data_IF_586129259476
#
_entry.id   IF_586129259476
#
_cell.length_a   1.000
_cell.length_b   1.000
_cell.length_c   1.000
_cell.angle_alpha   90.00
_cell.angle_beta   90.00
_cell.angle_gamma   90.00
#
_symmetry.space_group_name_H-M   'P 1'
#
loop_
_entity.id
_entity.type
_entity.pdbx_description
1 polymer ?
#
# COMPACT_ATOMS: atom_id res chain seq x y z
N UNK A 1 27.37 -23.45 -8.81
CA UNK A 1 27.64 -23.59 -10.00
C UNK A 1 25.98 -23.01 -10.85
N UNK A 2 25.57 -21.89 -11.06
CA UNK A 2 24.34 -21.80 -11.80
C UNK A 2 24.25 -22.14 -12.99
N UNK A 3 23.01 -22.84 -13.00
CA UNK A 3 22.91 -23.76 -15.05
C UNK A 3 22.66 -22.52 -15.84
N UNK A 4 23.85 -22.67 -16.52
CA UNK A 4 23.65 -21.66 -17.83
C UNK A 4 22.88 -22.26 -19.01
N UNK A 5 22.67 -23.31 -18.26
CA UNK A 5 21.43 -23.87 -19.76
C UNK A 5 19.55 -23.15 -19.87
N UNK A 6 19.46 -22.46 -18.76
CA UNK A 6 18.57 -21.38 -18.78
C UNK A 6 18.50 -20.14 -19.03
N UNK A 7 19.60 -19.86 -19.67
CA UNK A 7 19.97 -18.26 -20.05
C UNK A 7 18.85 -18.11 -21.41
N UNK A 8 18.34 -17.25 -21.96
CA UNK A 8 17.79 -17.12 -23.29
C UNK A 8 18.37 -15.69 -23.46
N UNK A 9 18.45 -15.31 -25.05
CA UNK A 9 18.60 -13.74 -25.45
C UNK A 9 17.56 -13.60 -26.24
N UNK A 10 16.64 -12.26 -25.99
CA UNK A 10 16.21 -11.55 -27.00
C UNK A 10 16.80 -10.40 -27.60
N UNK A 11 16.36 -10.08 -28.82
CA UNK A 11 16.88 -8.47 -29.20
C UNK A 11 15.56 -7.71 -29.69
N UNK A 12 15.43 -6.81 -29.31
CA UNK A 12 13.98 -6.08 -29.13
C UNK A 12 14.28 -5.08 -29.92
N UNK A 13 13.48 -4.31 -31.15
CA UNK A 13 13.84 -2.98 -31.36
C UNK A 13 13.36 -2.10 -30.25
N UNK A 14 13.86 -0.77 -30.57
CA UNK A 14 13.19 0.05 -29.54
C UNK A 14 13.28 1.55 -30.23
N UNK A 15 12.64 2.17 -30.34
CA UNK A 15 12.64 3.99 -30.70
C UNK A 15 13.79 4.78 -29.67
N UNK A 16 14.11 5.62 -30.09
CA UNK A 16 14.70 6.81 -29.01
C UNK A 16 15.59 6.01 -28.46
N UNK A 17 16.36 5.03 -28.88
CA UNK A 17 17.71 4.41 -27.84
C UNK A 17 18.87 5.28 -28.76
N UNK A 18 18.88 6.37 -29.71
CA UNK A 18 20.23 7.21 -29.99
C UNK A 18 19.85 8.27 -28.47
N UNK A 19 19.31 8.47 -27.96
CA UNK A 19 19.35 9.41 -26.54
C UNK A 19 19.93 8.69 -25.58
N UNK A 20 21.02 8.97 -25.29
CA UNK A 20 21.81 8.74 -23.92
C UNK A 20 20.95 8.80 -22.78
N UNK A 21 20.52 9.11 -22.63
CA UNK A 21 18.80 9.20 -21.34
C UNK A 21 18.50 8.25 -21.42
N UNK A 22 17.62 8.06 -22.75
CA UNK A 22 16.79 6.67 -22.80
C UNK A 22 16.99 5.70 -22.92
N UNK A 23 18.22 5.36 -23.15
CA UNK A 23 19.33 4.21 -23.24
C UNK A 23 19.66 3.74 -21.96
N UNK A 24 20.21 4.63 -21.45
CA UNK A 24 20.32 4.21 -19.82
C UNK A 24 19.03 3.71 -18.89
N UNK A 25 18.13 5.09 -19.13
CA UNK A 25 16.53 4.44 -18.69
C UNK A 25 16.27 2.91 -19.17
N UNK A 26 15.94 2.67 -20.12
CA UNK A 26 15.66 1.75 -20.56
C UNK A 26 16.05 0.05 -20.15
N UNK A 27 17.41 0.60 -20.17
CA UNK A 27 18.64 -0.39 -19.63
C UNK A 27 18.21 -0.58 -18.02
N UNK A 28 18.03 0.27 -17.25
CA UNK A 28 18.25 0.46 -15.57
C UNK A 28 16.59 -0.13 -15.34
N UNK A 29 15.74 0.43 -16.04
CA UNK A 29 13.85 -0.39 -15.58
C UNK A 29 13.94 -1.42 -16.42
N UNK A 30 14.56 -2.37 -17.12
CA UNK A 30 14.40 -3.99 -17.92
C UNK A 30 15.63 -4.65 -16.92
N UNK A 31 16.29 -4.05 -16.59
CA UNK A 31 17.59 -4.65 -15.65
C UNK A 31 16.59 -5.34 -13.63
N UNK A 32 15.85 -4.11 -13.93
CA UNK A 32 15.29 -4.52 -11.92
C UNK A 32 14.33 -5.42 -12.33
N UNK A 33 13.96 -5.87 -13.45
CA UNK A 33 12.58 -7.22 -13.82
C UNK A 33 13.52 -8.55 -13.24
N UNK A 34 12.96 -8.72 -11.98
CA UNK A 34 13.47 -10.56 -12.05
C UNK A 34 13.14 -11.52 -12.90
N UNK A 35 14.44 -12.09 -12.94
CA UNK A 35 14.47 -13.00 -14.05
C UNK A 35 15.19 -12.60 -15.22
N UNK A 36 15.47 -10.63 -15.49
CA UNK A 36 16.60 -10.36 -16.53
C UNK A 36 17.81 -10.62 -15.98
N UNK A 37 18.99 -10.78 -16.28
CA UNK A 37 20.69 -11.14 -15.88
C UNK A 37 21.23 -9.80 -17.11
N UNK A 38 21.42 -9.59 -17.77
CA UNK A 38 21.88 -8.15 -18.45
C UNK A 38 20.73 -7.80 -19.41
N UNK A 39 20.69 -6.30 -19.64
CA UNK A 39 20.43 -5.35 -21.12
C UNK A 39 21.17 -4.22 -21.50
N UNK A 40 21.51 -4.94 -22.94
CA UNK A 40 22.65 -4.04 -23.79
C UNK A 40 22.12 -2.88 -24.72
N UNK A 41 21.94 -2.01 -24.91
CA UNK A 41 21.33 -1.29 -25.62
C UNK A 41 22.28 -1.18 -27.01
N UNK A 42 22.04 -1.00 -27.80
CA UNK A 42 22.34 -0.55 -29.40
C UNK A 42 22.32 0.88 -30.07
N UNK A 43 23.18 1.71 -29.60
CA UNK A 43 22.54 3.39 -29.86
C UNK A 43 21.93 3.00 -31.58
N UNK A 44 23.12 2.45 -32.37
CA UNK A 44 23.78 2.51 -33.83
C UNK A 44 21.82 1.52 -34.60
N UNK A 45 21.80 0.30 -33.94
CA UNK A 45 20.92 -0.67 -34.86
C UNK A 45 19.81 -0.06 -33.74
N UNK A 46 19.20 0.90 -33.17
CA UNK A 46 17.74 0.63 -32.48
C UNK A 46 17.35 -0.43 -31.77
N UNK A 47 18.38 -1.47 -31.04
CA UNK A 47 17.79 -2.63 -30.61
C UNK A 47 18.46 -2.77 -28.96
N UNK A 48 17.67 -3.59 -28.19
CA UNK A 48 17.88 -3.91 -26.62
C UNK A 48 18.52 -5.35 -27.08
N UNK A 49 19.47 -6.13 -26.71
CA UNK A 49 20.14 -7.40 -26.15
C UNK A 49 19.27 -7.75 -24.90
N UNK A 50 19.05 -8.11 -24.60
CA UNK A 50 18.49 -8.67 -23.26
C UNK A 50 18.63 -10.46 -23.13
N UNK A 51 19.53 -10.51 -22.12
CA UNK A 51 19.90 -11.66 -21.32
C UNK A 51 19.04 -12.20 -20.18
N UNK A 52 17.99 -12.83 -19.99
CA UNK A 52 17.15 -13.27 -19.25
C UNK A 52 16.96 -14.96 -18.80
N UNK A 53 16.57 -15.44 -17.65
CA UNK A 53 16.34 -16.48 -17.31
C UNK A 53 14.34 -17.13 -17.94
N UNK A 54 14.46 -18.06 -18.32
CA UNK A 54 13.53 -18.50 -18.82
C UNK A 54 12.37 -18.91 -18.07
N UNK A 55 13.06 -19.36 -17.08
CA UNK A 55 12.39 -20.30 -15.89
C UNK A 55 11.49 -18.46 -15.27
N UNK A 56 11.90 -18.00 -15.14
CA UNK A 56 11.30 -16.45 -14.44
C UNK A 56 10.75 -15.40 -15.34
N UNK A 57 10.98 -15.60 -16.40
CA UNK A 57 10.42 -14.41 -17.40
C UNK A 57 10.64 -15.21 -18.89
N UNK A 58 9.16 -14.89 -19.40
CA UNK A 58 9.50 -15.48 -20.69
C UNK A 58 9.69 -14.26 -21.87
N UNK A 59 9.52 -14.50 -23.11
CA UNK A 59 10.39 -14.28 -23.91
C UNK A 59 9.29 -12.85 -24.69
N UNK A 60 8.32 -13.15 -24.55
CA UNK A 60 6.86 -12.62 -25.01
C UNK A 60 6.36 -11.19 -23.97
N UNK A 61 6.58 -11.77 -22.47
CA UNK A 61 6.33 -10.48 -21.76
C UNK A 61 7.37 -9.35 -21.89
N UNK A 62 8.89 -9.60 -22.11
CA UNK A 62 9.35 -8.64 -22.66
C UNK A 62 9.47 -8.18 -23.53
N UNK A 63 9.01 -8.61 -24.45
CA UNK A 63 8.31 -7.84 -25.62
C UNK A 63 7.23 -6.84 -25.28
N UNK A 64 6.14 -7.43 -24.77
CA UNK A 64 5.35 -6.67 -24.54
C UNK A 64 5.35 -5.54 -23.63
N UNK A 65 6.23 -5.48 -22.67
CA UNK A 65 6.78 -4.49 -21.90
C UNK A 65 7.81 -3.58 -22.50
N UNK A 66 8.68 -4.13 -23.13
CA UNK A 66 9.18 -3.05 -24.13
C UNK A 66 8.40 -2.39 -25.02
N UNK A 67 7.30 -2.98 -26.09
CA UNK A 67 6.38 -1.76 -26.80
C UNK A 67 5.67 -0.97 -25.64
N UNK A 68 5.57 -1.18 -25.07
CA UNK A 68 4.35 -0.70 -23.71
C UNK A 68 5.37 0.75 -22.74
N UNK A 69 6.63 -0.03 -22.84
CA UNK A 69 7.58 1.14 -22.58
C UNK A 69 7.76 2.22 -23.72
N UNK A 70 7.96 1.80 -24.43
CA UNK A 70 8.07 2.68 -25.87
C UNK A 70 6.72 3.72 -26.36
N UNK A 71 5.77 3.18 -25.43
CA UNK A 71 4.78 3.92 -25.94
C UNK A 71 4.42 4.72 -24.77
N UNK A 72 4.51 4.52 -23.84
CA UNK A 72 4.62 5.45 -22.27
C UNK A 72 5.36 6.57 -22.60
N UNK A 73 4.39 7.92 -22.18
CA UNK A 73 4.84 9.38 -22.72
C UNK A 73 5.95 8.78 -21.64
N UNK A 74 7.57 9.59 -22.45
CA UNK A 74 8.75 10.19 -21.96
C UNK A 74 8.71 10.70 -20.44
N UNK A 75 7.61 11.47 -20.13
CA UNK A 75 8.04 12.00 -18.85
C UNK A 75 7.15 11.09 -17.75
N UNK A 76 7.38 10.03 -17.55
CA UNK A 76 6.93 9.25 -16.43
C UNK A 76 7.93 8.39 -16.27
N UNK A 77 8.94 8.42 -17.32
CA UNK A 77 10.44 7.07 -16.90
C UNK A 77 11.22 8.11 -15.78
N UNK A 78 11.40 8.90 -16.12
CA UNK A 78 12.83 9.85 -15.12
C UNK A 78 12.01 9.61 -13.89
N UNK A 79 10.82 9.65 -13.45
CA UNK A 79 9.70 9.55 -11.74
C UNK A 79 10.16 8.19 -11.77
N UNK A 80 10.30 7.22 -12.20
CA UNK A 80 10.67 5.68 -11.60
C UNK A 80 11.60 5.72 -11.19
N UNK A 81 13.06 6.21 -11.70
CA UNK A 81 14.54 6.57 -11.00
C UNK A 81 14.68 7.19 -9.63
N UNK A 82 13.88 8.77 -10.30
CA UNK A 82 13.80 9.41 -9.43
C UNK A 82 13.08 9.02 -7.83
N UNK A 83 11.93 8.28 -8.22
CA UNK A 83 10.87 7.75 -7.20
C UNK A 83 11.95 6.42 -6.39
N UNK A 84 12.50 5.93 -7.03
CA UNK A 84 13.28 4.60 -6.21
C UNK A 84 14.66 5.19 -5.33
N UNK A 85 14.97 6.12 -6.10
CA UNK A 85 16.48 6.63 -5.33
C UNK A 85 15.87 7.70 -4.11
N UNK A 86 15.02 8.61 -4.46
CA UNK A 86 14.27 9.26 -2.88
C UNK A 86 13.53 8.17 -1.81
N UNK A 87 12.94 6.72 -2.09
CA UNK A 87 12.99 5.85 -1.47
C UNK A 87 13.53 5.21 -0.29
N UNK A 88 14.73 5.28 -1.31
CA UNK A 88 16.07 4.67 -0.27
C UNK A 88 16.36 5.67 0.63
N UNK A 89 16.42 6.77 0.30
CA UNK A 89 16.70 8.31 1.50
C UNK A 89 15.76 8.14 2.47
N UNK A 90 14.29 7.89 1.48
CA UNK A 90 13.34 7.83 3.11
C UNK A 90 13.44 6.83 4.21
N UNK A 91 14.36 5.55 3.38
CA UNK A 91 14.80 4.12 4.28
C UNK A 91 15.87 4.69 5.16
N UNK A 92 16.76 5.33 4.51
CA UNK A 92 18.03 5.18 4.62
C UNK A 92 17.81 6.35 6.16
N UNK A 93 17.54 7.51 5.77
CA UNK A 93 17.38 8.54 6.75
C UNK A 93 16.79 8.05 8.15
N UNK A 94 15.80 7.61 8.64
CA UNK A 94 15.33 7.31 9.69
C UNK A 94 16.44 6.25 10.69
N UNK A 95 17.03 5.09 9.44
CA UNK A 95 17.98 4.26 9.64
C UNK A 95 18.92 4.76 10.27
N UNK A 96 19.46 5.63 10.03
CA UNK A 96 21.33 6.42 10.34
C UNK A 96 20.51 7.47 11.91
N UNK A 97 19.54 7.88 11.57
CA UNK A 97 19.24 8.77 12.77
C UNK A 97 18.60 7.96 14.06
N UNK A 98 18.24 7.07 13.60
CA UNK A 98 17.64 5.50 15.11
C UNK A 98 19.07 4.62 15.27
N UNK A 99 20.23 4.68 14.58
CA UNK A 99 21.47 3.97 14.72
C UNK A 99 22.12 5.40 15.51
N UNK A 100 21.83 7.01 14.88
CA UNK A 100 22.96 7.53 15.66
C UNK A 100 22.06 8.23 17.32
N UNK A 101 21.04 8.08 17.08
CA UNK A 101 20.20 8.39 18.56
C UNK A 101 20.58 7.16 19.48
N UNK A 102 20.49 5.50 18.89
CA UNK A 102 20.99 4.83 20.10
C UNK A 102 22.05 4.77 20.22
N UNK A 103 23.07 5.30 19.36
CA UNK A 103 24.56 4.92 20.21
C UNK A 103 24.67 6.35 20.95
N UNK A 104 23.91 7.19 20.64
CA UNK A 104 23.82 8.53 21.48
C UNK A 104 23.66 8.11 23.01
N UNK A 105 22.67 7.73 22.92
CA UNK A 105 22.07 7.65 24.34
C UNK A 105 22.81 6.51 24.92
N UNK A 106 23.38 5.89 24.74
CA UNK A 106 24.27 4.74 25.24
C UNK A 106 25.29 5.47 25.99
N UNK A 107 25.65 6.18 25.28
CA UNK A 107 27.41 6.80 25.55
C UNK A 107 27.11 8.04 26.60
N UNK A 108 26.08 8.97 26.56
CA UNK A 108 25.95 10.32 26.50
C UNK A 108 24.75 10.44 27.85
N UNK A 109 23.74 9.10 27.99
CA UNK A 109 22.62 8.53 28.48
C UNK A 109 21.39 9.36 27.85
N UNK A 110 20.15 9.82 28.69
CA UNK A 110 18.70 10.60 28.31
C UNK A 110 19.37 11.97 27.87
N UNK A 111 18.83 12.02 26.72
CA UNK A 111 18.51 13.64 26.34
C UNK A 111 17.99 14.98 27.35
N UNK A 112 18.97 15.88 28.06
CA UNK A 112 17.51 16.46 29.28
C UNK A 112 16.64 17.30 28.37
N UNK A 113 16.63 17.58 26.80
CA UNK A 113 15.75 18.65 26.34
C UNK A 113 14.53 17.28 25.70
N UNK A 114 14.68 16.14 26.21
CA UNK A 114 13.35 15.12 25.47
C UNK A 114 11.99 15.78 26.64
N UNK A 115 13.05 16.01 27.92
CA UNK A 115 11.76 16.38 29.34
C UNK A 115 11.43 17.61 29.08
N UNK A 116 11.59 18.48 28.49
CA UNK A 116 11.30 20.13 28.05
C UNK A 116 9.71 20.23 27.49
N UNK A 117 9.24 20.92 28.73
CA UNK A 117 7.81 21.16 27.97
C UNK A 117 7.68 21.71 26.76
N UNK A 118 8.69 22.45 26.24
CA UNK A 118 8.76 22.77 24.35
C UNK A 118 8.80 21.82 23.54
N UNK A 119 9.31 20.57 23.97
CA UNK A 119 9.57 19.48 22.86
C UNK A 119 8.17 18.66 22.84
N UNK A 120 7.33 18.89 24.08
CA UNK A 120 5.98 17.99 24.39
C UNK A 120 5.01 18.62 23.58
N UNK A 121 5.08 20.22 23.87
CA UNK A 121 4.10 20.85 22.83
C UNK A 121 4.31 20.93 21.42
N UNK A 122 5.71 21.21 20.83
CA UNK A 122 5.70 21.28 19.25
C UNK A 122 5.42 19.79 19.02
N UNK A 123 6.07 18.70 19.46
CA UNK A 123 5.67 17.45 18.99
C UNK A 123 3.66 17.00 19.17
N UNK A 124 3.55 17.42 19.96
CA UNK A 124 1.35 17.74 20.19
C UNK A 124 1.38 18.77 18.73
N UNK A 125 1.59 19.70 18.63
CA UNK A 125 1.04 20.40 17.66
C UNK A 125 0.89 19.83 15.93
N UNK A 126 1.94 18.69 15.93
CA UNK A 126 2.77 18.43 14.71
C UNK A 126 1.80 16.84 14.75
N UNK A 127 1.13 16.43 16.11
CA UNK A 127 0.69 14.83 16.38
C UNK A 127 -0.68 15.38 15.58
N UNK A 128 -1.20 16.48 16.09
CA UNK A 128 -2.87 17.00 16.06
C UNK A 128 -2.65 17.37 14.37
N UNK A 129 -1.73 18.33 13.81
CA UNK A 129 -1.76 18.49 12.20
C UNK A 129 -1.62 17.49 11.66
N UNK A 130 -0.96 16.24 11.90
CA UNK A 130 -0.82 15.00 11.28
C UNK A 130 -1.75 14.07 11.16
N UNK A 131 -2.55 13.98 12.57
CA UNK A 131 -3.52 12.59 12.74
C UNK A 131 -5.16 12.95 12.57
N UNK A 132 -5.17 14.95 12.39
CA UNK A 132 -6.87 15.35 12.30
C UNK A 132 -7.08 15.70 10.60
N UNK A 133 -7.57 14.66 9.94
CA UNK A 133 -7.92 14.46 8.54
C UNK A 133 -8.22 15.97 8.03
N UNK A 134 -9.17 17.19 8.95
CA UNK A 134 -9.54 18.16 8.55
C UNK A 134 -8.77 19.18 9.08
N UNK A 135 -7.82 19.31 9.42
CA UNK A 135 -6.50 20.11 9.82
C UNK A 135 -5.44 19.72 8.56
N UNK A 136 -5.20 18.15 8.35
CA UNK A 136 -4.29 17.78 7.49
C UNK A 136 -4.62 18.45 6.35
N UNK A 137 -6.21 18.39 5.67
CA UNK A 137 -6.23 19.11 4.18
C UNK A 137 -6.13 20.82 4.26
N UNK A 138 -6.45 21.34 5.51
CA UNK A 138 -5.89 22.79 5.30
C UNK A 138 -4.18 22.68 5.13
N UNK A 139 -3.51 21.85 5.56
CA UNK A 139 -2.20 22.03 5.79
C UNK A 139 -1.77 21.50 4.55
N UNK A 140 -2.58 20.42 3.48
CA UNK A 140 -2.18 20.14 2.11
C UNK A 140 -2.36 21.30 1.10
N UNK A 141 -3.41 22.16 1.21
CA UNK A 141 -3.81 22.99 0.76
C UNK A 141 -2.92 24.20 0.66
N UNK A 142 -2.16 24.37 2.24
CA UNK A 142 -1.01 25.69 1.88
C UNK A 142 0.03 24.62 1.69
N UNK A 143 0.64 23.50 1.51
CA UNK A 143 1.79 23.21 0.95
C UNK A 143 1.44 22.90 -0.53
N UNK A 144 0.27 22.59 -0.89
CA UNK A 144 -0.12 22.78 -2.63
C UNK A 144 0.22 24.51 -3.07
N UNK A 145 -0.06 25.42 -2.78
CA UNK A 145 0.35 26.83 -2.83
C UNK A 145 1.65 27.14 -2.44
N UNK A 146 2.97 26.70 -2.13
CA UNK A 146 4.14 26.34 -1.63
C UNK A 146 5.02 25.68 -3.04
N UNK A 147 4.32 24.49 -3.25
CA UNK A 147 4.73 23.34 -4.14
C UNK A 147 5.56 22.46 -3.65
N UNK A 148 5.20 22.18 -2.74
CA UNK A 148 5.81 21.09 -1.61
C UNK A 148 4.77 20.05 -1.63
N UNK A 149 4.80 19.25 -2.11
CA UNK A 149 4.10 17.70 -2.00
C UNK A 149 3.64 17.65 -0.44
N UNK A 150 2.68 17.33 -0.03
CA UNK A 150 2.10 16.95 0.73
C UNK A 150 3.03 15.44 1.84
N UNK A 151 3.56 14.62 1.02
CA UNK A 151 4.14 13.49 1.83
C UNK A 151 5.58 14.03 2.27
N UNK A 152 6.40 14.98 1.95
CA UNK A 152 7.80 15.77 2.49
C UNK A 152 7.22 16.22 3.23
N UNK A 153 6.34 17.19 3.56
CA UNK A 153 5.91 17.93 4.55
C UNK A 153 5.85 17.27 5.60
N UNK A 154 4.58 15.80 5.74
CA UNK A 154 4.82 15.21 6.73
C UNK A 154 5.81 14.05 7.37
N UNK A 155 6.24 13.80 6.17
CA UNK A 155 7.46 12.96 6.67
C UNK A 155 8.40 13.96 7.34
N UNK A 156 8.84 14.98 6.79
CA UNK A 156 9.91 15.76 7.58
C UNK A 156 9.40 16.45 8.99
N UNK A 157 8.12 16.89 9.26
CA UNK A 157 7.44 17.27 10.38
C UNK A 157 7.09 16.02 11.24
N UNK A 158 7.14 14.91 11.12
CA UNK A 158 7.43 13.34 11.81
C UNK A 158 8.82 13.31 12.47
N UNK A 159 10.20 13.19 11.53
CA UNK A 159 11.22 13.09 11.77
C UNK A 159 11.17 14.03 12.08
N UNK A 160 11.07 15.80 12.44
CA UNK A 160 11.66 16.49 13.41
C UNK A 160 11.01 16.18 14.62
N UNK A 161 9.67 16.17 14.90
CA UNK A 161 9.36 15.45 16.02
C UNK A 161 10.21 14.37 16.76
N UNK A 162 10.30 13.51 15.99
CA UNK A 162 10.81 12.03 16.56
C UNK A 162 12.32 12.59 16.51
N UNK A 163 13.25 13.46 16.63
CA UNK A 163 14.47 14.35 16.54
C UNK A 163 14.59 14.98 17.96
N UNK A 164 13.48 15.53 18.14
CA UNK A 164 13.12 16.60 19.25
C UNK A 164 12.91 15.91 20.68
N UNK A 165 11.78 14.64 20.15
CA UNK A 165 11.62 13.73 21.30
C UNK A 165 13.17 12.70 21.79
N UNK A 166 13.85 12.70 20.64
CA UNK A 166 14.50 11.50 20.54
C UNK A 166 14.38 10.06 20.72
N UNK A 167 13.09 10.00 20.39
CA UNK A 167 12.04 8.88 20.53
C UNK A 167 12.52 7.65 19.81
N UNK A 168 13.46 6.76 20.47
CA UNK A 168 13.23 5.30 19.62
C UNK A 168 12.46 4.72 18.49
N UNK A 169 11.13 4.75 20.10
CA UNK A 169 10.18 3.97 19.36
C UNK A 169 9.15 4.82 18.35
N UNK A 170 9.37 6.15 18.16
CA UNK A 170 9.04 6.79 16.99
C UNK A 170 9.52 6.18 15.93
N UNK A 171 11.22 6.58 15.97
CA UNK A 171 11.69 6.27 14.59
C UNK A 171 11.89 4.83 14.07
N UNK A 172 11.35 3.67 15.40
CA UNK A 172 11.50 2.45 14.86
C UNK A 172 10.13 2.34 13.72
N UNK A 173 8.90 2.94 14.23
CA UNK A 173 7.78 3.09 13.43
C UNK A 173 7.92 4.08 12.10
N UNK A 174 8.57 4.63 12.16
CA UNK A 174 8.91 5.58 10.56
C UNK A 174 9.66 5.09 9.79
N UNK A 175 10.79 3.46 10.16
CA UNK A 175 11.58 3.04 9.51
C UNK A 175 10.61 1.93 8.98
N UNK A 176 10.05 1.35 10.13
CA UNK A 176 8.81 0.13 9.75
C UNK A 176 7.92 0.62 8.85
N UNK A 177 7.39 1.98 8.81
CA UNK A 177 6.78 2.54 7.51
C UNK A 177 7.54 2.40 6.18
N UNK A 178 8.33 3.66 6.15
CA UNK A 178 9.23 3.54 5.07
C UNK A 178 9.79 2.43 4.94
N UNK A 179 10.14 1.40 5.20
CA UNK A 179 11.06 -0.08 5.04
C UNK A 179 9.76 -0.76 4.18
N UNK A 180 8.29 -0.77 4.57
CA UNK A 180 7.31 -1.71 3.87
C UNK A 180 6.48 -0.49 2.87
N UNK A 181 6.70 0.45 2.90
CA UNK A 181 6.38 1.24 1.50
C UNK A 181 7.37 0.63 0.51
N UNK A 182 8.78 0.96 0.43
CA UNK A 182 9.75 0.60 0.07
C UNK A 182 9.62 -0.65 -0.61
N UNK A 183 9.28 -2.04 0.39
CA UNK A 183 9.05 -2.97 -0.32
C UNK A 183 8.08 -3.07 -0.89
N UNK A 184 7.00 -2.99 -0.60
CA UNK A 184 5.42 -2.08 -1.51
C UNK A 184 5.68 -2.27 -2.81
N UNK A 185 6.70 -1.34 -3.01
CA UNK A 185 7.19 -0.68 -4.35
C UNK A 185 7.65 -1.29 -4.41
N UNK A 186 8.82 -1.88 -4.34
CA UNK A 186 9.82 -2.63 -5.23
C UNK A 186 9.11 -4.32 -5.87
N UNK A 187 8.20 -4.53 -4.81
CA UNK A 187 7.04 -5.52 -5.49
C UNK A 187 6.55 -5.49 -6.33
N UNK A 188 5.32 -4.03 -6.20
CA UNK A 188 4.69 -3.79 -7.50
C UNK A 188 5.46 -3.34 -8.44
N UNK A 189 6.84 -2.23 -8.94
CA UNK A 189 7.23 -2.38 -9.91
C UNK A 189 8.07 -3.74 -10.50
N UNK A 190 8.54 -4.73 -9.82
CA UNK A 190 8.41 -6.02 -9.86
C UNK A 190 7.32 -6.58 -10.68
N UNK A 191 6.14 -6.57 -10.00
CA UNK A 191 5.06 -7.46 -10.56
C UNK A 191 4.30 -6.49 -11.72
N UNK A 192 4.47 -5.13 -11.64
CA UNK A 192 3.92 -4.54 -12.90
C UNK A 192 5.25 -4.97 -14.14
N UNK A 193 6.57 -4.87 -13.87
CA UNK A 193 7.04 -5.44 -15.12
C UNK A 193 7.00 -7.28 -14.97
N UNK A 194 6.34 -7.79 -14.40
CA UNK A 194 5.88 -9.03 -14.72
C UNK A 194 4.80 -9.07 -15.42
N UNK A 195 4.06 -8.33 -15.22
CA UNK A 195 2.90 -8.01 -16.10
C UNK A 195 2.58 -7.44 -17.29
N UNK A 196 3.96 -6.78 -17.67
CA UNK A 196 4.12 -5.72 -18.21
C UNK A 196 3.11 -4.09 -18.40
N UNK A 197 3.03 -4.13 -17.29
CA UNK A 197 1.98 -3.24 -16.63
C UNK A 197 2.09 -1.31 -16.85
N UNK A 198 1.79 -0.66 -17.61
CA UNK A 198 2.41 0.58 -17.65
C UNK A 198 2.77 1.24 -15.86
N UNK A 199 3.43 1.41 -15.21
CA UNK A 199 3.94 1.46 -13.74
C UNK A 199 3.33 3.08 -13.46
N UNK A 200 2.99 4.17 -14.56
CA UNK A 200 2.28 5.35 -15.34
C UNK A 200 1.04 5.46 -13.53
N UNK A 201 0.36 4.53 -12.82
CA UNK A 201 -0.63 5.01 -12.10
C UNK A 201 -0.37 4.14 -10.39
N UNK A 202 0.91 3.69 -10.40
CA UNK A 202 1.00 3.28 -9.11
C UNK A 202 1.75 4.50 -7.89
N UNK A 203 1.82 5.74 -8.25
CA UNK A 203 1.43 6.67 -7.21
C UNK A 203 0.36 7.66 -7.28
N UNK A 204 -0.80 6.79 -7.77
CA UNK A 204 -2.21 7.11 -7.16
C UNK A 204 -2.03 6.87 -5.48
N UNK A 205 -2.12 7.75 -4.54
CA UNK A 205 -1.93 8.06 -3.57
C UNK A 205 -2.70 6.79 -2.73
N UNK A 206 -2.07 6.05 -1.62
CA UNK A 206 -2.77 5.06 -0.80
C UNK A 206 -3.76 5.66 -0.65
N UNK A 207 -5.28 5.28 -1.13
CA UNK A 207 -6.42 6.17 -1.04
C UNK A 207 -6.82 5.03 0.50
N UNK A 208 -7.25 5.92 1.52
CA UNK A 208 -7.36 5.18 2.99
C UNK A 208 -9.10 4.21 2.46
N UNK A 209 -9.62 3.58 2.91
CA UNK A 209 -10.80 2.42 2.67
C UNK A 209 -11.55 3.52 3.30
N UNK A 210 -12.84 3.66 2.68
CA UNK A 210 -14.54 4.46 3.32
C UNK A 210 -14.37 4.42 4.62
N UNK A 211 -14.61 2.71 5.20
CA UNK A 211 -14.87 2.72 6.75
C UNK A 211 -13.71 3.32 7.55
N UNK A 212 -12.30 3.18 6.91
CA UNK A 212 -11.04 3.77 7.98
C UNK A 212 -11.39 5.41 7.80
N UNK A 213 -11.64 6.14 6.75
CA UNK A 213 -11.32 7.41 6.32
C UNK A 213 -12.34 8.23 7.11
N UNK A 214 -13.56 7.14 6.81
CA UNK A 214 -14.92 7.94 8.06
C UNK A 214 -15.07 7.58 9.50
N UNK A 215 -14.03 6.14 9.63
CA UNK A 215 -13.81 6.15 11.20
C UNK A 215 -13.16 7.28 11.68
N UNK A 216 -11.73 7.95 10.69
CA UNK A 216 -10.69 8.96 11.36
C UNK A 216 -11.57 10.04 11.49
N UNK A 217 -12.59 11.02 10.11
CA UNK A 217 -13.32 11.89 10.24
C UNK A 217 -14.38 11.97 11.52
N UNK A 218 -14.61 10.95 12.07
CA UNK A 218 -15.59 11.32 13.08
C UNK A 218 -15.00 11.03 13.72
N UNK A 219 -14.04 10.51 14.37
CA UNK A 219 -13.12 10.36 15.61
C UNK A 219 -12.50 11.80 15.82
N UNK A 220 -11.69 12.51 14.49
CA UNK A 220 -11.41 13.60 14.40
C UNK A 220 -12.39 14.98 14.84
N UNK A 221 -13.14 14.84 14.39
CA UNK A 221 -14.55 15.80 15.04
C UNK A 221 -15.14 15.86 16.02
N UNK A 222 -14.97 14.69 16.44
CA UNK A 222 -15.22 14.37 18.10
C UNK A 222 -14.52 14.69 19.00
N UNK A 223 -13.01 14.20 18.39
CA UNK A 223 -11.99 14.60 20.00
C UNK A 223 -11.63 15.99 19.48
N UNK A 224 -12.00 16.73 18.34
CA UNK A 224 -11.36 18.21 18.52
C UNK A 224 -12.52 19.35 19.33
N UNK A 225 -14.34 18.56 18.82
CA UNK A 225 -15.15 19.20 19.90
C UNK A 225 -14.76 19.04 21.29
N UNK A 226 -14.43 17.93 21.95
CA UNK A 226 -14.49 17.76 23.47
C UNK A 226 -13.53 18.35 23.70
N UNK A 227 -11.94 18.78 23.12
CA UNK A 227 -10.88 18.93 23.74
C UNK A 227 -10.97 20.87 23.24
N UNK A 228 -11.93 21.32 22.37
CA UNK A 228 -12.34 22.82 22.44
C UNK A 228 -13.17 23.31 23.93
N UNK A 229 -14.57 22.28 23.66
CA UNK A 229 -15.23 22.49 24.92
C UNK A 229 -14.54 22.70 25.78
N UNK A 230 -13.55 21.46 26.52
CA UNK A 230 -12.87 21.17 27.98
C UNK A 230 -11.54 22.54 27.61
N UNK A 231 -11.00 22.99 26.56
CA UNK A 231 -9.99 24.39 26.60
C UNK A 231 -11.12 25.59 26.92
N UNK A 232 -12.12 25.55 26.78
CA UNK A 232 -13.32 26.95 26.97
C UNK A 232 -13.71 26.80 28.55
N UNK A 233 -14.29 25.95 29.02
CA UNK A 233 -14.38 25.40 30.15
C UNK A 233 -13.54 25.83 31.11
N UNK A 234 -12.32 24.76 30.89
CA UNK A 234 -11.34 24.92 32.28
C UNK A 234 -10.68 25.67 31.49
N UNK A 235 -9.92 26.71 30.55
CA UNK A 235 -8.99 27.67 30.31
C UNK A 235 -7.46 26.82 30.42
N UNK A 236 -7.45 25.44 30.47
CA UNK A 236 -6.31 24.52 30.72
C UNK A 236 -5.70 24.01 29.45
N UNK A 237 -4.73 25.04 28.67
CA UNK A 237 -4.21 24.53 27.12
C UNK A 237 -3.32 22.80 27.13
N UNK A 238 -2.55 23.17 28.46
CA UNK A 238 -2.00 21.56 28.70
C UNK A 238 -3.27 20.29 28.36
N UNK A 239 -4.59 20.10 29.05
CA UNK A 239 -5.30 19.23 29.16
C UNK A 239 -6.33 19.31 27.62
N UNK A 240 -6.19 20.54 26.88
CA UNK A 240 -6.76 20.70 25.72
C UNK A 240 -6.10 19.76 24.76
N UNK A 241 -4.61 19.74 24.84
CA UNK A 241 -3.48 19.15 23.74
C UNK A 241 -3.32 17.89 23.91
N UNK A 242 -3.59 17.54 25.69
CA UNK A 242 -3.76 16.41 26.15
C UNK A 242 -4.32 15.46 25.40
N UNK A 243 -6.13 16.09 25.56
CA UNK A 243 -7.10 15.75 24.61
C UNK A 243 -7.21 14.87 23.25
N UNK A 244 -6.28 15.83 22.44
CA UNK A 244 -6.40 15.85 21.21
C UNK A 244 -5.56 14.70 20.94
N UNK A 245 -4.34 14.47 22.00
CA UNK A 245 -3.20 13.37 21.67
C UNK A 245 -4.25 12.25 22.05
N UNK A 246 -4.71 12.35 22.86
CA UNK A 246 -5.53 11.22 23.39
C UNK A 246 -6.95 10.37 22.60
N UNK A 247 -7.37 11.31 21.65
CA UNK A 247 -8.47 11.11 20.43
C UNK A 247 -8.00 11.08 18.74
N UNK A 248 -6.32 11.06 18.81
CA UNK A 248 -6.24 10.95 17.68
C UNK A 248 -6.84 9.42 17.19
N UNK A 249 -7.35 9.77 15.97
CA UNK A 249 -7.50 8.52 15.30
C UNK A 249 -5.98 8.05 14.39
N UNK A 250 -5.31 8.50 14.59
CA UNK A 250 -3.39 7.98 13.37
C UNK A 250 -3.45 6.87 13.67
N UNK A 251 -3.71 5.86 15.11
CA UNK A 251 -3.02 4.34 15.50
C UNK A 251 -4.10 3.87 14.17
N UNK A 252 -5.05 4.02 14.31
CA UNK A 252 -6.30 2.63 13.68
C UNK A 252 -5.78 3.12 11.88
N UNK A 253 -5.35 4.17 11.50
CA UNK A 253 -5.45 4.94 10.04
C UNK A 253 -3.84 4.00 9.88
N UNK A 254 -3.10 4.51 10.52
CA UNK A 254 -1.43 3.92 9.97
C UNK A 254 -1.73 2.24 10.21
N UNK A 255 -2.21 1.45 10.67
CA UNK A 255 -2.17 0.37 11.50
C UNK A 255 -3.43 -0.24 10.13
N UNK A 256 -4.22 0.13 9.63
CA UNK A 256 -4.98 -0.05 8.57
C UNK A 256 -4.32 -0.09 6.71
N UNK A 257 -3.54 0.94 7.23
CA UNK A 257 -2.19 1.22 5.55
C UNK A 257 -1.69 -0.17 5.52
N UNK A 258 -0.75 -0.05 7.04
CA UNK A 258 0.17 -0.97 7.29
C UNK A 258 -0.26 -2.42 6.79
N UNK A 259 -1.58 -2.59 7.41
CA UNK A 259 -2.03 -3.81 6.94
C UNK A 259 -2.80 -4.31 5.43
N UNK A 260 -2.76 -3.54 4.96
CA UNK A 260 -3.54 -3.13 3.69
C UNK A 260 -2.23 -3.24 2.47
N UNK A 261 -0.89 -2.63 2.85
CA UNK A 261 0.38 -2.74 2.17
C UNK A 261 0.85 -4.04 2.10
N UNK A 262 0.44 -4.72 3.69
CA UNK A 262 1.14 -5.61 3.53
C UNK A 262 0.69 -6.89 2.87
N UNK A 263 -0.73 -7.08 2.84
CA UNK A 263 -1.40 -7.74 1.97
C UNK A 263 -1.86 -7.74 0.90
N UNK A 264 -0.98 -6.78 0.09
CA UNK A 264 -0.91 -6.62 -1.52
C UNK A 264 0.65 -7.40 -1.44
N UNK A 265 1.24 -7.10 -0.55
CA UNK A 265 3.11 -7.81 -0.72
C UNK A 265 2.66 -9.18 -0.92
N UNK A 266 1.82 -9.58 0.00
CA UNK A 266 1.48 -11.31 0.10
C UNK A 266 0.90 -11.87 -1.37
N UNK A 267 0.04 -10.79 -1.89
CA UNK A 267 -1.11 -10.82 -3.02
C UNK A 267 0.41 -11.26 -4.06
N UNK A 268 1.19 -10.20 -4.17
CA UNK A 268 2.55 -10.07 -5.44
C UNK A 268 3.37 -11.51 -4.86
N UNK A 269 4.32 -11.76 -3.91
CA UNK A 269 4.92 -12.56 -3.41
C UNK A 269 3.79 -14.24 -3.66
N UNK A 270 2.88 -14.80 -3.47
CA UNK A 270 1.76 -15.64 -3.76
C UNK A 270 1.42 -15.25 -5.33
N UNK A 271 2.23 -14.65 -6.55
CA UNK A 271 1.36 -14.72 -7.66
C UNK A 271 -0.31 -14.41 -8.00
N UNK A 272 -0.53 -14.05 -6.50
CA UNK A 272 -2.36 -13.64 -6.60
C UNK A 272 -2.25 -12.45 -7.46
N UNK A 273 -2.64 -12.25 -8.88
CA UNK A 273 -2.33 -11.19 -9.56
C UNK A 273 -3.99 -10.55 -9.34
N UNK A 274 -3.99 -9.21 -8.81
CA UNK A 274 -5.22 -7.97 -8.42
C UNK A 274 -4.58 -6.79 -8.93
N UNK A 275 -5.26 -6.64 -9.56
CA UNK A 275 -5.25 -5.13 -10.26
C UNK A 275 -4.37 -4.35 -8.99
N UNK A 276 -3.16 -3.80 -9.64
CA UNK A 276 -2.58 -3.26 -8.47
C UNK A 276 -3.06 -1.16 -8.12
N UNK A 277 -4.24 -0.96 -9.02
CA UNK A 277 -4.23 0.46 -8.58
C UNK A 277 -3.99 1.22 -7.48
N UNK A 278 -4.37 0.19 -6.33
CA UNK A 278 -4.27 0.65 -4.85
C UNK A 278 -4.69 -0.90 -3.99
N UNK A 279 -3.94 -1.38 -2.99
CA UNK A 279 -4.27 -2.09 -2.27
C UNK A 279 -5.88 -1.84 -1.52
N UNK A 280 -6.67 -0.94 -1.87
CA UNK A 280 -7.70 -0.86 -1.19
C UNK A 280 -8.70 -1.86 -2.56
N UNK A 281 -8.23 -2.08 -3.59
CA UNK A 281 -9.20 -2.94 -4.44
C UNK A 281 -9.16 -4.61 -3.76
N UNK A 282 -8.12 -4.98 -3.23
CA UNK A 282 -8.11 -6.04 -2.46
C UNK A 282 -9.44 -5.91 -1.41
N UNK A 283 -9.27 -4.87 -0.36
CA UNK A 283 -10.73 -4.62 0.73
C UNK A 283 -11.82 -4.53 0.28
N UNK A 284 -12.07 -3.95 -1.29
CA UNK A 284 -13.18 -3.82 -1.08
C UNK A 284 -13.79 -5.06 -2.00
N UNK A 285 -13.04 -5.86 -2.63
CA UNK A 285 -13.54 -7.14 -3.23
C UNK A 285 -14.78 -8.06 -2.43
N UNK A 286 -14.48 -7.67 -1.10
CA UNK A 286 -15.66 -7.98 -0.03
C UNK A 286 -17.50 -7.15 -0.29
N UNK A 287 -16.97 -5.93 -0.66
CA UNK A 287 -18.14 -5.34 -1.31
C UNK A 287 -18.77 -6.05 -2.49
N UNK A 288 -18.64 -6.82 -3.46
CA UNK A 288 -18.84 -7.21 -4.37
C UNK A 288 -20.01 -7.53 -4.40
N UNK A 289 -20.83 -7.77 -5.18
CA UNK A 289 -22.42 -8.28 -4.94
C UNK A 289 -22.39 -9.45 -5.93
N UNK A 290 -22.08 -9.79 -7.16
CA UNK A 290 -21.53 -10.94 -8.61
C UNK A 290 -20.25 -10.91 -8.61
N UNK A 291 -20.00 -12.31 -9.01
CA UNK A 291 -18.90 -13.25 -9.63
C UNK A 291 -19.27 -13.63 -10.90
N UNK A 292 -18.45 -13.14 -11.80
CA UNK A 292 -18.62 -13.72 -13.74
C UNK A 292 -17.76 -14.51 -13.46
N UNK A 293 -17.69 -15.54 -13.88
CA UNK A 293 -16.71 -16.70 -14.78
C UNK A 293 -17.01 -16.31 -16.23
N UNK A 294 -16.08 -15.79 -16.68
CA UNK A 294 -15.93 -15.63 -18.05
C UNK A 294 -15.07 -16.91 -18.75
N UNK A 295 -15.85 -17.62 -19.79
CA UNK A 295 -15.26 -18.53 -20.59
C UNK A 295 -15.10 -18.23 -21.93
N UNK A 296 -14.08 -19.07 -22.69
CA UNK A 296 -13.69 -18.58 -23.81
C UNK A 296 -14.43 -19.76 -25.08
N UNK A 297 -14.54 -20.47 -24.63
CA UNK A 297 -15.27 -21.95 -25.64
C UNK A 297 -16.37 -21.97 -25.28
N UNK A 298 -17.35 -21.84 -26.80
CA UNK A 298 -18.53 -21.83 -26.95
C UNK A 298 -19.24 -23.45 -26.71
N UNK A 299 -18.78 -24.76 -26.76
CA UNK A 299 -18.61 -26.03 -27.18
C UNK A 299 -18.05 -26.82 -26.02
N UNK A 300 -17.36 -26.10 -24.90
CA UNK A 300 -16.91 -27.37 -23.46
C UNK A 300 -18.02 -27.33 -22.47
N UNK A 301 -17.73 -27.88 -21.72
CA UNK A 301 -18.47 -28.21 -20.38
C UNK A 301 -18.47 -26.55 -19.71
N UNK A 302 -19.68 -26.04 -19.13
CA UNK A 302 -19.67 -25.21 -18.59
C UNK A 302 -18.93 -25.40 -17.06
N UNK A 303 -17.67 -24.84 -16.58
CA UNK A 303 -17.01 -25.20 -15.60
C UNK A 303 -17.36 -24.81 -14.48
N UNK A 304 -17.72 -26.64 -13.86
CA UNK A 304 -18.59 -26.32 -12.67
C UNK A 304 -17.35 -25.06 -11.62
N UNK A 305 -18.59 -24.50 -11.06
CA UNK A 305 -18.16 -23.48 -9.74
C UNK A 305 -17.45 -24.48 -8.87
N UNK A 306 -15.96 -23.64 -8.36
CA UNK A 306 -15.90 -24.17 -7.09
C UNK A 306 -16.22 -24.07 -5.48
N UNK A 307 -16.74 -25.44 -5.85
CA UNK A 307 -17.75 -25.50 -4.09
C UNK A 307 -17.61 -24.64 -2.84
N UNK A 308 -15.91 -24.23 -2.23
CA UNK A 308 -15.39 -23.48 -1.37
C UNK A 308 -15.84 -21.90 -2.02
N UNK A 309 -15.54 -21.65 -2.98
CA UNK A 309 -15.81 -20.13 -3.29
C UNK A 309 -17.53 -19.87 -3.34
N UNK A 310 -18.58 -21.13 -3.76
CA UNK A 310 -19.74 -20.30 -3.96
C UNK A 310 -20.36 -20.81 -2.27
N UNK A 311 -19.73 -21.55 -1.25
CA UNK A 311 -19.98 -21.37 -0.20
C UNK A 311 -19.68 -20.25 0.76
N UNK A 312 -18.10 -19.70 -0.10
CA UNK A 312 -18.20 -18.29 0.20
C UNK A 312 -19.10 -17.21 0.00
N UNK A 313 -19.19 -16.81 -0.90
CA UNK A 313 -19.66 -16.00 -1.79
C UNK A 313 -21.31 -15.81 -1.06
N UNK A 314 -22.24 -17.26 -0.80
CA UNK A 314 -23.07 -17.26 -0.17
C UNK A 314 -23.13 -17.08 1.08
N UNK A 315 -22.15 -17.24 2.29
CA UNK A 315 -21.61 -16.61 3.34
C UNK A 315 -21.51 -15.04 3.70
N UNK A 316 -21.24 -14.48 2.37
CA UNK A 316 -20.91 -12.95 2.48
C UNK A 316 -21.74 -12.16 1.78
N UNK A 317 -23.00 -12.77 1.53
CA UNK A 317 -24.34 -12.19 0.63
C UNK A 317 -23.40 -11.89 -0.27
N UNK A 318 -22.52 -12.52 -1.33
CA UNK A 318 -22.65 -12.51 -2.65
C UNK A 318 -23.29 -13.02 -3.52
N UNK A 319 -24.25 -11.99 -3.94
CA UNK A 319 -26.16 -12.90 -4.15
C UNK A 319 -25.52 -13.48 -5.73
N UNK A 320 -24.68 -13.53 -6.77
CA UNK A 320 -24.54 -14.19 -8.24
C UNK A 320 -23.46 -14.70 -8.68
N UNK A 321 -22.99 -16.46 -8.64
CA UNK A 321 -22.29 -16.68 -9.18
C UNK A 321 -22.67 -17.05 -10.70
N UNK A 322 -21.96 -16.56 -12.02
CA UNK A 322 -22.90 -16.31 -13.32
C UNK A 322 -21.11 -17.42 -13.89
N UNK A 323 -21.74 -18.13 -14.71
CA UNK A 323 -20.37 -18.31 -15.76
C UNK A 323 -21.23 -17.99 -17.26
N UNK A 324 -20.43 -17.40 -17.82
CA UNK A 324 -21.37 -16.56 -18.86
C UNK A 324 -20.13 -16.95 -20.36
N UNK A 325 -20.38 -16.62 -21.53
CA UNK A 325 -19.07 -17.04 -22.22
C UNK A 325 -19.23 -15.68 -22.67
N UNK A 326 -17.52 -15.92 -23.36
CA UNK A 326 -17.26 -14.28 -23.66
C UNK A 326 -17.59 -12.97 -24.81
N UNK A 327 -18.44 -13.84 -25.83
CA UNK A 327 -19.24 -13.53 -26.97
C UNK A 327 -20.61 -12.79 -26.63
N UNK A 328 -21.24 -13.11 -25.22
CA UNK A 328 -22.30 -12.95 -24.25
C UNK A 328 -22.39 -11.52 -23.42
N UNK A 329 -20.89 -11.56 -23.31
CA UNK A 329 -20.68 -10.55 -22.19
C UNK A 329 -20.29 -9.04 -22.63
N UNK A 330 -21.07 -8.32 -22.84
CA UNK A 330 -21.30 -6.84 -22.64
C UNK A 330 -20.44 -6.35 -22.25
N UNK A 331 -19.35 -5.57 -22.42
CA UNK A 331 -18.29 -4.90 -21.28
C UNK A 331 -19.18 -3.66 -21.19
N UNK A 332 -19.92 -3.11 -19.91
CA UNK A 332 -20.84 -1.96 -20.02
C UNK A 332 -19.89 -0.88 -20.70
N UNK A 333 -20.42 -0.05 -21.62
CA UNK A 333 -19.80 1.23 -22.35
C UNK A 333 -19.10 1.88 -21.05
N UNK A 334 -17.87 2.50 -21.09
CA UNK A 334 -17.56 3.45 -19.22
C UNK A 334 -18.22 4.78 -19.93
N UNK A 335 -19.18 4.84 -18.75
CA UNK A 335 -19.56 6.18 -18.54
C UNK A 335 -19.03 7.29 -18.02
N UNK A 336 -18.29 8.12 -19.28
CA UNK A 336 -17.50 9.06 -18.97
C UNK A 336 -16.06 8.80 -18.14
N UNK A 337 -14.65 9.17 -18.21
CA UNK A 337 -13.54 8.50 -18.12
C UNK A 337 -13.39 9.87 -16.47
N UNK A 338 -14.47 10.70 -16.00
CA UNK A 338 -14.25 10.80 -14.68
C UNK A 338 -14.90 11.02 -13.68
N UNK A 339 -13.82 10.44 -12.79
CA UNK A 339 -13.74 9.65 -11.59
C UNK A 339 -13.62 7.97 -11.15
N UNK A 340 -12.89 7.42 -11.76
CA UNK A 340 -12.81 5.79 -11.41
C UNK A 340 -12.73 5.46 -10.24
N UNK A 341 -12.43 6.51 -9.00
CA UNK A 341 -11.56 5.60 -8.05
C UNK A 341 -12.74 5.89 -6.82
N UNK A 342 -14.07 6.10 -6.82
CA UNK A 342 -14.99 6.20 -6.10
C UNK A 342 -15.96 5.64 -6.37
N UNK A 343 -16.59 4.86 -7.38
CA UNK A 343 -17.52 3.94 -7.17
C UNK A 343 -17.57 2.33 -6.34
N UNK A 344 -18.65 2.20 -5.83
CA UNK A 344 -18.20 0.72 -5.19
C UNK A 344 -17.76 -0.34 -5.82
N UNK A 345 -16.85 -1.19 -5.73
CA UNK A 345 -16.50 -2.43 -6.26
C UNK A 345 -17.89 -3.31 -6.12
N UNK A 346 -18.55 -3.93 -7.10
CA UNK A 346 -20.05 -3.91 -7.22
C UNK A 346 -19.93 -5.60 -8.17
N UNK A 347 -18.85 -6.05 -9.36
CA UNK A 347 -18.98 -7.26 -9.58
C UNK A 347 -17.44 -7.42 -10.09
N UNK A 348 -17.13 -8.81 -10.21
CA UNK A 348 -15.79 -9.41 -10.20
C UNK A 348 -16.08 -10.33 -11.59
N UNK A 349 -14.73 -9.95 -12.40
CA UNK A 349 -15.13 -10.71 -13.14
C UNK A 349 -13.82 -11.48 -13.91
N UNK A 350 -14.07 -12.78 -13.63
CA UNK A 350 -13.05 -13.81 -13.82
C UNK A 350 -12.68 -14.52 -14.94
N UNK A 351 -11.42 -14.06 -15.55
CA UNK A 351 -11.18 -14.71 -16.82
C UNK A 351 -10.27 -15.41 -16.96
N UNK A 352 -11.47 -16.88 -17.60
CA UNK A 352 -10.21 -18.09 -17.64
C UNK A 352 -9.02 -17.92 -18.59
N UNK A 353 -8.50 -18.21 -17.93
CA UNK A 353 -6.90 -18.56 -18.86
C UNK A 353 -6.41 -18.59 -20.31
N UNK A 354 -7.52 -19.11 -20.84
CA UNK A 354 -7.79 -18.75 -22.29
C UNK A 354 -8.19 -17.95 -22.94
N UNK A 355 -8.64 -17.28 -21.75
CA UNK A 355 -9.13 -15.60 -22.69
C UNK A 355 -7.89 -14.28 -22.93
N UNK A 356 -7.77 -14.17 -23.67
CA UNK A 356 -6.50 -12.66 -24.23
C UNK A 356 -8.23 -11.79 -24.41
N UNK A 357 -7.85 -10.93 -23.41
CA UNK A 357 -8.53 -10.11 -23.01
C UNK A 357 -7.52 -8.89 -22.46
N UNK A 358 -7.84 -7.50 -23.36
CA UNK A 358 -7.35 -6.33 -23.46
C UNK A 358 -7.06 -5.56 -21.90
N UNK A 359 -8.13 -5.78 -21.10
CA UNK A 359 -8.46 -4.94 -19.53
C UNK A 359 -7.85 -6.29 -18.36
N UNK A 360 -7.03 -7.66 -18.46
CA UNK A 360 -7.05 -8.14 -17.54
C UNK A 360 -5.86 -7.66 -16.62
N UNK A 361 -6.49 -7.72 -15.50
CA UNK A 361 -6.49 -7.44 -13.86
C UNK A 361 -6.39 -5.73 -13.93
N UNK A 362 -7.21 -5.19 -14.99
CA UNK A 362 -7.83 -3.86 -14.13
C UNK A 362 -9.00 -3.85 -13.57
N UNK A 363 -9.04 -2.79 -13.18
CA UNK A 363 -10.25 -2.27 -12.55
C UNK A 363 -11.08 -0.96 -13.29
N UNK A 364 -12.42 -1.29 -13.48
CA UNK A 364 -12.96 -0.20 -14.56
C UNK A 364 -13.95 -0.44 -14.22
N UNK A 365 -14.07 0.80 -13.51
CA UNK A 365 -15.06 1.51 -12.71
C UNK A 365 -15.76 0.87 -11.11
N UNK A 366 -16.90 0.14 -11.14
CA UNK A 366 -17.54 -1.08 -10.59
C UNK A 366 -17.03 -2.30 -11.04
N UNK A 367 -16.42 -2.56 -11.83
CA UNK A 367 -16.06 -4.14 -12.36
C UNK A 367 -14.58 -3.91 -11.72
N UNK A 368 -14.21 -5.54 -11.95
CA UNK A 368 -12.92 -5.66 -11.45
C UNK A 368 -12.54 -7.40 -12.28
N UNK A 369 -11.78 -6.87 -13.70
CA UNK A 369 -10.94 -7.85 -14.28
C UNK A 369 -9.68 -9.20 -13.98
N UNK A 370 -10.07 -10.28 -12.93
CA UNK A 370 -9.29 -11.49 -13.16
C UNK A 370 -8.65 -12.31 -14.18
N UNK A 371 -7.77 -12.49 -13.84
CA UNK A 371 -7.45 -13.79 -14.61
C UNK A 371 -6.39 -14.89 -13.54
N UNK A 372 -7.28 -15.21 -13.04
CA UNK A 372 -7.11 -16.42 -12.48
C UNK A 372 -7.86 -17.71 -11.91
N UNK A 373 -7.30 -18.74 -11.44
CA UNK A 373 -8.04 -19.48 -11.24
C UNK A 373 -9.55 -19.40 -10.51
N UNK A 374 -10.39 -20.36 -10.08
CA UNK A 374 -11.29 -20.26 -8.90
C UNK A 374 -10.83 -20.18 -7.94
N UNK A 375 -9.81 -21.47 -7.46
CA UNK A 375 -9.22 -21.50 -6.08
C UNK A 375 -8.09 -20.22 -5.80
N UNK A 376 -7.95 -19.61 -6.48
CA UNK A 376 -6.74 -18.60 -6.06
C UNK A 376 -8.03 -17.37 -5.84
N UNK A 377 -8.49 -17.02 -6.38
CA UNK A 377 -10.06 -16.10 -6.25
C UNK A 377 -10.92 -16.37 -4.92
N UNK A 378 -10.32 -18.12 -4.93
CA UNK A 378 -10.77 -18.01 -2.97
C UNK A 378 -9.87 -17.46 -2.28
N UNK A 379 -8.95 -18.09 -2.63
CA UNK A 379 -8.32 -17.55 -1.32
C UNK A 379 -7.42 -16.03 -1.31
N UNK A 380 -8.12 -15.30 -2.34
CA UNK A 380 -8.09 -13.91 -2.33
C UNK A 380 -9.13 -13.47 -1.49
N UNK A 381 -9.96 -13.67 -1.76
CA UNK A 381 -11.30 -13.31 -1.30
C UNK A 381 -10.98 -13.75 0.25
N UNK A 382 -10.47 -14.90 0.70
CA UNK A 382 -9.76 -15.33 2.08
C UNK A 382 -9.30 -14.19 3.02
N UNK A 383 -8.37 -14.00 2.04
CA UNK A 383 -7.30 -12.76 2.44
C UNK A 383 -7.75 -11.69 2.80
N UNK A 384 -8.79 -10.78 1.72
CA UNK A 384 -9.35 -9.80 2.17
C UNK A 384 -10.83 -9.82 3.27
N UNK A 385 -11.18 -11.13 3.22
CA UNK A 385 -11.67 -11.30 4.59
C UNK A 385 -10.96 -10.89 6.28
N UNK A 386 -9.93 -11.42 5.76
CA UNK A 386 -9.12 -11.38 7.07
C UNK A 386 -8.55 -10.17 7.20
N UNK A 387 -8.50 -9.51 6.52
CA UNK A 387 -7.85 -7.84 6.38
C UNK A 387 -8.64 -7.27 6.72
N UNK A 388 -10.13 -6.97 6.33
CA UNK A 388 -11.62 -6.60 6.48
C UNK A 388 -11.48 -6.59 8.33
N UNK A 389 -11.65 -8.13 8.58
CA UNK A 389 -11.63 -7.94 10.25
C UNK A 389 -10.56 -7.44 10.79
N UNK A 390 -9.40 -7.64 10.81
CA UNK A 390 -8.42 -7.10 11.24
C UNK A 390 -8.36 -5.52 11.54
N UNK A 391 -8.59 -4.56 9.88
CA UNK A 391 -8.75 -3.74 9.96
C UNK A 391 -9.99 -3.00 11.17
N UNK A 392 -10.99 -3.41 10.75
CA UNK A 392 -12.28 -3.47 12.22
C UNK A 392 -11.82 -3.71 13.48
N UNK A 393 -11.18 -4.59 13.74
CA UNK A 393 -10.33 -5.10 15.20
C UNK A 393 -9.53 -3.89 15.73
N UNK A 394 -8.55 -3.19 14.40
CA UNK A 394 -7.57 -2.75 14.71
C UNK A 394 -8.50 -1.04 14.90
N UNK A 395 -9.20 -0.68 14.62
CA UNK A 395 -10.30 0.36 14.80
C UNK A 395 -10.98 0.33 15.96
N UNK A 396 -12.01 -0.43 16.51
CA UNK A 396 -12.55 -1.10 17.60
C UNK A 396 -11.36 -0.89 18.67
N UNK A 397 -10.43 -1.41 18.78
CA UNK A 397 -9.19 -1.43 19.76
C UNK A 397 -8.43 0.58 19.99
N UNK A 398 -8.59 0.82 19.22
CA UNK A 398 -8.50 1.95 19.05
C UNK A 398 -9.36 3.40 19.14
N UNK A 399 -10.70 2.78 19.74
CA UNK A 399 -11.62 3.46 19.41
C UNK A 399 -11.64 3.54 21.16
N UNK A 400 -11.50 2.07 21.44
CA UNK A 400 -11.67 1.78 23.06
C UNK A 400 -10.14 2.73 23.38
N UNK A 401 -9.25 2.33 23.16
CA UNK A 401 -8.05 3.11 23.47
C UNK A 401 -7.91 4.47 23.92
N UNK A 402 -8.57 5.03 22.54
CA UNK A 402 -8.97 6.43 22.82
C UNK A 402 -9.60 7.37 23.83
N UNK A 403 -10.49 6.78 23.95
CA UNK A 403 -11.77 6.58 25.12
C UNK A 403 -11.06 6.69 26.54
N UNK A 404 -10.19 5.55 26.75
CA UNK A 404 -9.40 5.07 27.98
C UNK A 404 -8.14 6.38 28.25
N UNK A 405 -7.92 6.74 26.94
CA UNK A 405 -6.81 7.46 27.59
C UNK A 405 -7.70 9.23 27.59
N UNK A 406 -8.46 9.09 26.98
CA UNK A 406 -9.29 10.38 27.35
C UNK A 406 -10.16 10.82 28.93
N UNK A 407 -10.60 9.50 29.25
CA UNK A 407 -10.47 9.51 31.14
C UNK A 407 -9.42 9.77 32.00
N UNK A 408 -8.50 9.27 31.26
CA UNK A 408 -7.07 9.12 31.95
C UNK A 408 -6.61 10.53 32.07
N UNK A 409 -7.12 11.60 30.55
CA UNK A 409 -6.08 13.02 30.98
C UNK A 409 -7.37 13.65 31.58
N UNK A 410 -8.66 13.44 31.37
CA UNK A 410 -9.67 14.06 32.65
C UNK A 410 -9.11 13.83 34.53
N UNK A 411 -8.68 13.16 34.38
CA UNK A 411 -8.22 12.40 35.27
C UNK A 411 -6.64 13.20 35.91
N UNK A 412 -6.41 13.64 35.47
CA UNK A 412 -5.46 14.64 35.52
C UNK A 412 -4.00 13.96 35.20
N UNK A 413 -4.37 12.87 34.91
CA UNK A 413 -2.64 11.61 34.50
C UNK A 413 -1.64 12.58 33.95
N UNK A 414 -0.44 12.95 34.13
CA UNK A 414 1.08 13.24 33.89
C UNK A 414 0.67 13.51 32.32
N UNK A 415 0.60 14.84 31.26
CA UNK A 415 0.16 14.85 30.22
C UNK A 415 1.46 14.13 29.26
N UNK A 416 2.44 14.06 29.80
CA UNK A 416 3.66 13.15 29.27
C UNK A 416 3.64 11.85 29.11
N UNK A 417 3.08 11.15 30.32
CA UNK A 417 2.68 9.40 30.49
C UNK A 417 1.60 9.13 29.24
N UNK A 418 0.59 10.23 29.02
CA UNK A 418 -0.32 9.64 27.93
C UNK A 418 -0.09 9.38 26.78
N UNK A 419 0.77 10.62 25.76
CA UNK A 419 1.78 10.65 24.61
C UNK A 419 2.56 9.51 24.61
N UNK A 420 3.46 8.86 25.78
CA UNK A 420 4.14 7.88 25.38
C UNK A 420 3.12 6.33 25.28
N UNK A 421 2.33 6.47 25.97
CA UNK A 421 1.07 5.47 26.51
C UNK A 421 0.20 5.50 24.55
N UNK A 422 0.42 6.58 23.96
CA UNK A 422 -0.44 6.63 22.39
C UNK A 422 0.32 6.28 21.75
N UNK A 423 2.07 6.95 21.56
CA UNK A 423 2.68 6.33 20.87
C UNK A 423 3.07 5.02 20.95
N UNK A 424 3.58 4.61 21.97
CA UNK A 424 3.32 3.26 22.41
C UNK A 424 2.12 2.15 21.68
N UNK A 425 1.03 2.31 22.04
CA UNK A 425 -0.39 1.74 21.55
C UNK A 425 -0.27 1.68 19.81
N UNK A 426 0.15 3.14 19.28
CA UNK A 426 0.29 2.83 17.68
C UNK A 426 1.51 2.24 17.16
N UNK A 427 2.47 2.08 17.87
CA UNK A 427 3.61 0.76 18.09
C UNK A 427 2.88 -0.54 17.52
N UNK A 428 1.99 -0.98 19.02
CA UNK A 428 1.75 -2.10 19.24
C UNK A 428 0.75 -1.96 17.97
N UNK A 429 -0.45 -1.68 17.86
CA UNK A 429 -1.24 -1.64 16.37
C UNK A 429 -0.27 -1.90 15.17
N UNK A 430 0.83 -1.66 15.12
CA UNK A 430 1.20 -2.01 13.42
C UNK A 430 2.05 -3.40 13.52
N UNK A 431 2.55 -3.79 15.25
CA UNK A 431 2.84 -5.04 15.07
C UNK A 431 1.11 -6.33 15.05
N UNK A 432 0.49 -5.83 16.03
CA UNK A 432 -0.95 -6.53 15.63
C UNK A 432 -1.91 -6.54 14.78
N UNK A 433 -1.34 -5.71 13.22
CA UNK A 433 -1.72 -5.92 12.11
C UNK A 433 -1.00 -6.63 11.28
N UNK A 434 0.15 -6.94 11.52
CA UNK A 434 1.21 -8.07 10.76
C UNK A 434 0.86 -9.54 11.38
N UNK A 435 -0.29 -9.51 12.51
CA UNK A 435 -0.84 -10.97 13.67
C UNK A 435 -0.79 -12.32 12.58
N UNK A 436 -0.65 -13.30 13.05
CA UNK A 436 -0.56 -14.37 12.80
C UNK A 436 -1.89 -14.98 12.27
N UNK A 437 -2.97 -14.41 12.21
CA UNK A 437 -4.46 -14.75 11.72
C UNK A 437 -3.90 -14.10 9.65
N UNK A 438 -3.15 -13.24 9.18
CA UNK A 438 -2.50 -12.79 8.03
C UNK A 438 -1.82 -14.00 7.42
N UNK A 439 -0.98 -14.32 8.22
CA UNK A 439 -0.28 -15.49 7.87
C UNK A 439 -0.50 -16.99 8.34
N UNK A 440 -1.16 -16.81 7.28
CA UNK A 440 -2.10 -18.80 7.16
C UNK A 440 -0.95 -19.56 7.39
N UNK A 441 -1.89 -20.84 8.72
CA UNK A 441 -1.04 -21.49 9.90
C UNK A 441 -0.39 -22.33 8.79
N UNK A 442 -0.61 -22.40 7.48
CA UNK A 442 -0.16 -23.51 6.55
C UNK A 442 0.79 -23.22 5.67
N UNK A 443 1.48 -21.93 5.56
CA UNK A 443 2.72 -21.57 4.95
C UNK A 443 3.82 -21.52 5.96
N UNK A 444 3.27 -21.54 7.39
CA UNK A 444 4.70 -21.42 8.62
C UNK A 444 4.96 -22.97 8.31
N UNK A 445 4.25 -23.95 8.71
CA UNK A 445 4.52 -25.39 8.90
C UNK A 445 4.71 -26.00 7.53
N UNK A 446 4.96 -25.31 6.36
CA UNK A 446 5.33 -25.98 5.16
C UNK A 446 6.51 -25.22 5.35
N UNK A 447 6.87 -24.21 5.28
CA UNK A 447 8.72 -23.34 5.48
C UNK A 447 9.49 -24.22 6.79
N UNK A 448 8.77 -24.70 7.88
CA UNK A 448 9.17 -25.23 8.73
C UNK A 448 9.69 -26.66 8.30
N UNK A 449 8.55 -27.42 8.02
CA UNK A 449 8.72 -28.49 7.41
C UNK A 449 9.86 -28.75 6.37
N UNK A 450 10.03 -27.77 4.83
CA UNK A 450 11.02 -27.16 4.21
C UNK A 450 12.75 -27.08 4.48
N UNK A 451 12.67 -26.68 5.90
CA UNK A 451 13.94 -26.23 6.45
C UNK A 451 13.81 -27.16 7.54
#
# INVERSE_FOLDING_TARGET
>A
MTDLHCLRRTRIHMNGLSDFKNRELYQSLLQMIDGVVSVTANPTSGRLLIVYDDRKIASWQLVALAGRLEHSPMSFLPATEYTLRRHQMYLTVPLILLAGIGVKRLIAGKPAFADSLFAYQLATIVAVFTGYPVLRERVNRLAEKIGISDHILLSFAALFVAVIRESLLVFSALFLLSYNAYRKRNNTLTAAAKAGEVVALIDSENHEPKNVKRFADVGSKIGLVVALGTFIITGNPLLFSTLLVAANPRPAVIGARYGLNHAEIMTHEDCRYIPMHTGMDLYDLLDAKEITILHAKTNEHIPTIYPPLEQFAKRQGIAVIRTTHIHEFKEPVPTQRKRRAEHQLTHIILLSEEVAYPAVHQRQDHLIYLRQNQEALFETLQLSERLHRNIQKSMIRTGAFNVFLTVLAFAMVAPGRINLLADSFAIATLGLSEGKDLIGSHSLQEQLTAM
#
